data_IF_811008235088
#
_entry.id   IF_811008235088
#
_cell.length_a   1.000
_cell.length_b   1.000
_cell.length_c   1.000
_cell.angle_alpha   90.00
_cell.angle_beta   90.00
_cell.angle_gamma   90.00
#
_symmetry.space_group_name_H-M   'P 1'
#
loop_
_entity.id
_entity.type
_entity.pdbx_description
1 polymer ?
#
# COMPACT_ATOMS: atom_id res chain seq x y z
N UNK A 1 3.93 -8.86 0.88
CA UNK A 1 2.99 -8.46 2.40
C UNK A 1 3.08 -7.03 2.48
N UNK A 2 4.19 -6.28 2.50
CA UNK A 2 4.66 -4.82 3.26
C UNK A 2 3.44 -3.94 2.69
N UNK A 3 2.30 -3.92 1.94
CA UNK A 3 0.67 -2.62 1.72
C UNK A 3 0.25 -3.35 2.97
N UNK A 4 -0.03 -4.92 3.46
CA UNK A 4 -1.24 -5.36 4.22
C UNK A 4 -1.19 -4.32 5.92
N UNK A 5 0.05 -3.99 6.43
CA UNK A 5 0.86 -3.34 7.32
C UNK A 5 0.75 -1.76 6.75
N UNK A 6 1.02 -1.33 5.63
CA UNK A 6 1.06 0.14 5.73
C UNK A 6 -0.32 0.92 5.54
N UNK A 7 -1.46 0.36 4.57
CA UNK A 7 -2.09 1.19 4.13
C UNK A 7 -3.78 -0.09 4.11
N UNK A 8 -3.43 -1.35 4.33
CA UNK A 8 -4.64 -1.99 3.87
C UNK A 8 -5.39 -2.16 5.41
N UNK A 9 -4.61 -2.07 6.37
CA UNK A 9 -5.14 -2.72 7.53
C UNK A 9 -6.56 -2.11 7.86
N UNK A 10 -7.04 -0.94 7.28
CA UNK A 10 -8.32 -0.24 7.69
C UNK A 10 -9.08 -1.25 6.97
N UNK A 11 -9.29 -1.55 5.52
CA UNK A 11 -9.95 -2.09 4.83
C UNK A 11 -9.94 -3.42 5.59
N UNK A 12 -8.72 -4.56 5.79
CA UNK A 12 -8.99 -5.49 6.64
C UNK A 12 -9.26 -6.08 7.74
N UNK A 13 -9.47 -4.65 8.84
CA UNK A 13 -10.51 -4.66 9.60
C UNK A 13 -11.81 -4.72 9.60
N UNK A 14 -12.33 -3.93 8.79
CA UNK A 14 -13.46 -3.74 8.18
C UNK A 14 -14.16 -5.17 7.94
N UNK A 15 -13.58 -6.12 7.07
CA UNK A 15 -13.96 -7.07 6.33
C UNK A 15 -13.30 -8.53 7.63
N UNK A 16 -12.84 -7.98 8.82
CA UNK A 16 -13.01 -9.03 10.01
C UNK A 16 -13.65 -10.11 10.13
N UNK A 17 -14.90 -9.99 10.39
CA UNK A 17 -15.70 -10.48 10.53
C UNK A 17 -16.67 -11.54 9.30
N UNK A 18 -15.96 -11.11 8.04
CA UNK A 18 -16.23 -12.18 6.58
C UNK A 18 -14.55 -12.09 5.88
N UNK A 19 -14.26 -13.36 6.51
CA UNK A 19 -12.81 -14.32 5.80
C UNK A 19 -12.43 -14.38 4.04
N UNK A 20 -13.67 -15.08 3.96
CA UNK A 20 -13.89 -15.30 2.60
C UNK A 20 -14.08 -13.98 1.67
N UNK A 21 -14.55 -12.56 2.06
CA UNK A 21 -14.68 -11.33 1.45
C UNK A 21 -13.33 -10.76 1.65
N UNK A 22 -12.61 -10.92 2.63
CA UNK A 22 -10.99 -11.06 3.12
C UNK A 22 -10.05 -11.39 1.44
N UNK A 23 -10.29 -12.69 1.97
CA UNK A 23 -9.66 -13.44 0.89
C UNK A 23 -9.20 -13.42 -0.59
N UNK A 24 -10.98 -13.47 -1.06
CA UNK A 24 -11.51 -12.38 -2.44
C UNK A 24 -10.71 -11.11 -2.53
N UNK A 25 -11.05 -10.15 -1.76
CA UNK A 25 -10.51 -8.78 -1.75
C UNK A 25 -8.89 -8.95 -1.89
N UNK A 26 -8.04 -9.49 -1.05
CA UNK A 26 -6.46 -9.83 -1.25
C UNK A 26 -6.44 -10.58 -2.44
N UNK A 27 -6.83 -11.52 -3.07
CA UNK A 27 -6.65 -12.57 -4.69
C UNK A 27 -6.73 -11.17 -5.48
N UNK A 28 -7.99 -10.17 -5.96
CA UNK A 28 -8.29 -9.58 -6.87
C UNK A 28 -7.08 -8.62 -6.54
N UNK A 29 -6.62 -7.50 -5.69
CA UNK A 29 -5.96 -6.40 -5.25
C UNK A 29 -4.39 -7.20 -5.53
N UNK A 30 -3.90 -8.37 -5.32
CA UNK A 30 -2.79 -8.89 -6.27
C UNK A 30 -2.80 -9.25 -7.12
N UNK A 31 -3.54 -9.37 -8.10
CA UNK A 31 -3.58 -9.43 -9.49
C UNK A 31 -3.54 -7.77 -9.92
N UNK A 32 -4.25 -6.83 -9.26
CA UNK A 32 -4.51 -5.78 -10.46
C UNK A 32 -2.91 -4.82 -9.90
N UNK A 33 -1.78 -5.33 -8.34
CA UNK A 33 -1.09 -5.20 -8.52
C UNK A 33 -0.01 -5.88 -9.45
N UNK A 34 0.11 -6.77 -9.99
CA UNK A 34 1.06 -7.09 -11.00
C UNK A 34 0.38 -6.77 -12.03
N UNK A 35 -0.33 -6.11 -12.26
CA UNK A 35 -0.54 -5.39 -14.04
C UNK A 35 -0.29 -4.14 -13.68
N UNK A 36 -0.46 -3.44 -12.69
CA UNK A 36 -0.29 -2.14 -12.40
C UNK A 36 1.36 -1.98 -12.31
N UNK A 37 2.04 -3.05 -11.97
CA UNK A 37 3.76 -3.07 -11.47
C UNK A 37 4.17 -4.33 -12.23
N UNK A 38 4.76 -4.33 -13.34
CA UNK A 38 5.09 -5.37 -13.84
C UNK A 38 6.56 -5.23 -13.41
N UNK A 39 7.32 -7.23 -13.03
CA UNK A 39 8.57 -6.77 -13.31
C UNK A 39 9.41 -6.20 -14.29
N UNK A 40 10.39 -5.91 -14.00
CA UNK A 40 11.24 -5.13 -14.61
C UNK A 40 12.58 -6.04 -14.50
N UNK A 41 14.00 -6.00 -15.46
CA UNK A 41 15.33 -6.16 -15.13
C UNK A 41 15.77 -6.33 -13.96
N UNK A 42 15.50 -5.82 -13.27
CA UNK A 42 16.04 -4.92 -11.78
C UNK A 42 15.27 -5.70 -10.46
N UNK A 43 13.87 -5.90 -11.28
CA UNK A 43 12.91 -6.44 -10.21
C UNK A 43 11.38 -5.67 -10.27
N UNK A 44 10.29 -5.45 -9.54
CA UNK A 44 9.25 -4.64 -9.68
C UNK A 44 9.50 -2.94 -8.82
N UNK A 45 8.92 -1.97 -9.38
CA UNK A 45 9.38 -1.19 -9.11
C UNK A 45 8.12 -0.55 -8.26
N UNK A 46 8.16 -0.21 -7.41
CA UNK A 46 6.77 -0.11 -6.11
C UNK A 46 6.93 1.50 -5.58
N UNK A 47 6.51 2.59 -6.17
CA UNK A 47 7.09 4.20 -5.81
C UNK A 47 6.05 4.28 -4.59
N UNK A 48 7.10 4.88 -3.62
CA UNK A 48 6.44 5.69 -2.51
C UNK A 48 7.11 7.18 -2.66
N UNK A 49 5.86 7.94 -2.31
CA UNK A 49 6.12 9.64 -2.22
C UNK A 49 6.68 9.92 -0.78
N UNK A 50 7.41 10.82 -1.04
CA UNK A 50 8.08 11.05 0.62
C UNK A 50 7.72 12.37 0.56
N UNK A 51 7.23 13.36 1.27
CA UNK A 51 7.15 14.76 1.18
C UNK A 51 8.00 15.14 2.64
N UNK A 52 9.12 16.08 2.40
CA UNK A 52 9.41 16.47 3.57
C UNK A 52 9.44 18.34 3.69
N UNK A 53 9.32 18.58 4.57
CA UNK A 53 9.17 20.09 4.87
C UNK A 53 10.00 20.38 6.02
N UNK A 54 11.01 21.88 5.75
CA UNK A 54 11.91 22.17 7.02
C UNK A 54 11.31 23.72 7.32
N UNK A 55 11.62 24.06 8.28
CA UNK A 55 10.79 25.71 8.87
C UNK A 55 11.92 26.27 9.81
N UNK A 56 12.18 27.36 9.58
CA UNK A 56 12.74 28.10 10.48
C UNK A 56 11.88 29.15 10.95
N UNK A 57 11.51 29.27 12.45
CA UNK A 57 11.01 30.41 13.39
C UNK A 57 11.73 31.82 12.96
N UNK A 58 10.95 32.57 12.83
CA UNK A 58 11.36 33.88 12.55
C UNK A 58 11.76 34.50 13.96
N UNK A 59 12.74 35.27 14.25
CA UNK A 59 13.29 35.65 15.63
C UNK A 59 12.68 37.13 15.69
N UNK A 60 11.62 37.57 16.57
CA UNK A 60 10.72 38.64 16.67
C UNK A 60 11.56 39.19 18.09
#
# INVERSE_FOLDING_TARGET
>A
DWVKGTALRPVLTALADDPAARDAFLAEYRDLLREAYPPGPYGTVFPFRRIFAVARKENR
#
